data_IF_941204355063
#
_entry.id   IF_941204355063
#
_cell.length_a   1.000
_cell.length_b   1.000
_cell.length_c   1.000
_cell.angle_alpha   90.00
_cell.angle_beta   90.00
_cell.angle_gamma   90.00
#
_symmetry.space_group_name_H-M   'P 1'
#
loop_
_entity.id
_entity.type
_entity.pdbx_description
1 polymer ?
#
# COMPACT_ATOMS: atom_id res chain seq x y z
N UNK A 1 -8.48 2.50 17.37
CA UNK A 1 -8.08 1.91 15.68
C UNK A 1 -7.28 2.71 15.25
N UNK A 2 -7.11 2.42 14.47
CA UNK A 2 -5.42 3.06 13.57
C UNK A 2 -5.63 3.10 12.19
N UNK A 3 -5.37 4.31 11.50
CA UNK A 3 -5.54 4.27 10.28
C UNK A 3 -3.94 4.24 9.45
N UNK A 4 -4.41 3.58 8.20
CA UNK A 4 -2.73 4.01 7.56
C UNK A 4 -2.91 4.33 5.98
N UNK A 5 -2.63 5.20 5.08
CA UNK A 5 -2.75 5.85 4.01
C UNK A 5 -1.82 5.01 3.32
N UNK A 6 -1.66 4.37 1.76
CA UNK A 6 -1.17 3.96 0.52
C UNK A 6 -1.18 4.72 0.05
N UNK A 7 0.01 5.55 -0.81
CA UNK A 7 0.18 6.42 -1.69
C UNK A 7 1.07 6.68 -2.75
N UNK A 8 0.74 6.67 -4.09
CA UNK A 8 1.75 6.49 -5.23
C UNK A 8 1.94 7.85 -4.99
N UNK A 9 1.55 8.89 -4.85
CA UNK A 9 1.85 10.58 -4.48
C UNK A 9 2.31 10.82 -6.23
N UNK A 10 3.04 11.22 -6.65
CA UNK A 10 3.57 12.04 -8.01
C UNK A 10 3.93 10.45 -8.80
N UNK A 11 4.33 9.83 -8.38
CA UNK A 11 4.56 8.56 -9.07
C UNK A 11 4.09 8.24 -10.67
N UNK A 12 5.14 7.73 -11.20
CA UNK A 12 4.12 7.42 -12.95
C UNK A 12 3.25 5.92 -12.54
N UNK A 13 2.13 5.70 -13.57
CA UNK A 13 1.27 4.47 -13.24
C UNK A 13 1.73 3.29 -12.60
N UNK A 14 2.83 2.88 -12.77
CA UNK A 14 3.56 1.31 -12.26
C UNK A 14 3.30 1.58 -10.80
N UNK A 15 3.21 2.91 -10.46
CA UNK A 15 3.27 2.98 -8.69
C UNK A 15 2.02 3.16 -7.91
N UNK A 16 0.60 3.48 -9.15
CA UNK A 16 -0.79 2.27 -8.99
C UNK A 16 -1.02 1.03 -9.03
N UNK A 17 -0.06 0.23 -9.67
CA UNK A 17 0.09 -1.42 -9.64
C UNK A 17 0.75 -1.79 -8.55
N UNK A 18 1.61 -1.13 -7.86
CA UNK A 18 1.78 -1.18 -6.79
C UNK A 18 1.42 -0.99 -5.35
N UNK A 19 0.34 0.41 -5.20
CA UNK A 19 0.01 0.34 -4.22
C UNK A 19 -1.40 -0.81 -4.10
N UNK A 20 -1.78 -0.82 -5.64
CA UNK A 20 -2.63 -2.03 -5.32
C UNK A 20 -2.08 -3.64 -4.78
N UNK A 21 -1.04 -4.42 -5.39
CA UNK A 21 -0.23 -5.69 -4.62
C UNK A 21 0.00 -5.28 -3.46
N UNK A 22 0.77 -3.74 -2.82
CA UNK A 22 0.67 -3.69 -1.73
C UNK A 22 0.18 -3.84 -0.60
N UNK A 23 -1.03 -3.46 -0.71
CA UNK A 23 -2.88 -3.32 -0.20
C UNK A 23 -3.16 -4.68 0.18
N UNK A 24 -3.01 -5.96 -0.98
CA UNK A 24 -3.14 -7.61 -1.39
C UNK A 24 -2.03 -7.82 -0.07
N UNK A 25 -0.78 -7.39 -0.17
CA UNK A 25 0.19 -8.03 0.92
C UNK A 25 -0.27 -7.48 2.41
N UNK A 26 -0.67 -6.24 2.46
CA UNK A 26 -1.03 -5.91 3.74
C UNK A 26 -2.14 -6.36 3.93
N UNK A 27 -2.88 -6.67 3.28
CA UNK A 27 -4.17 -7.42 4.00
C UNK A 27 -3.87 -9.25 4.33
N UNK A 28 -2.96 -9.88 3.50
CA UNK A 28 -2.85 -10.88 3.88
C UNK A 28 -1.62 -11.32 5.17
N UNK A 29 -1.00 -10.00 5.37
CA UNK A 29 -0.18 -10.04 6.97
C UNK A 29 -0.91 -9.64 7.78
N UNK A 30 -2.12 -8.82 7.52
CA UNK A 30 -2.99 -8.48 8.94
C UNK A 30 -4.01 -9.86 9.09
N UNK A 31 -4.43 -10.70 8.07
CA UNK A 31 -4.98 -11.71 8.43
C UNK A 31 -3.99 -12.99 9.25
N UNK A 32 -2.52 -12.86 8.79
CA UNK A 32 -2.13 -14.14 9.43
C UNK A 32 -1.95 -13.24 10.85
N UNK A 33 -2.03 -11.95 11.18
CA UNK A 33 -1.48 -11.73 12.29
C UNK A 33 -2.96 -11.35 13.38
N UNK A 34 -4.03 -11.66 13.22
CA UNK A 34 -4.96 -11.56 13.58
C UNK A 34 -5.62 -10.02 13.61
N UNK A 35 -5.27 -9.08 12.46
CA UNK A 35 -5.83 -7.68 12.36
C UNK A 35 -6.58 -8.09 11.96
N UNK A 36 -7.65 -6.88 12.38
CA UNK A 36 -8.73 -6.70 11.27
C UNK A 36 -8.77 -5.45 10.49
N UNK A 37 -8.87 -5.60 9.08
CA UNK A 37 -8.48 -4.67 8.34
C UNK A 37 -9.43 -4.70 7.36
N UNK A 38 -9.74 -3.07 7.32
CA UNK A 38 -10.97 -2.50 6.56
C UNK A 38 -10.94 -1.60 6.08
N UNK A 39 -10.96 -1.51 4.64
CA UNK A 39 -11.08 -0.46 3.47
C UNK A 39 -11.73 0.34 3.51
N UNK A 40 -11.37 1.87 3.75
CA UNK A 40 -12.48 2.79 4.04
C UNK A 40 -12.68 3.80 2.68
N UNK A 41 -11.25 3.87 2.17
CA UNK A 41 -11.56 4.98 0.74
C UNK A 41 -10.03 4.29 0.04
N UNK A 42 -10.90 4.59 -1.57
CA UNK A 42 -10.06 4.11 -2.46
C UNK A 42 -10.17 5.10 -3.25
N UNK A 43 -8.80 5.89 -3.98
CA UNK A 43 -8.48 6.39 -5.30
C UNK A 43 -8.13 5.80 -6.46
N UNK A 44 -9.41 5.04 -7.33
CA UNK A 44 -8.98 3.83 -8.17
C UNK A 44 -8.21 4.71 -9.78
N UNK A 45 -7.17 4.47 -10.42
CA UNK A 45 -6.81 4.63 -11.28
C UNK A 45 -7.15 3.64 -12.75
N UNK A 46 -6.84 3.94 -13.76
CA UNK A 46 -6.46 2.71 -14.93
C UNK A 46 -6.03 1.38 -14.90
N UNK A 47 -4.91 2.24 -13.48
CA UNK A 47 -3.45 0.88 -13.98
C UNK A 47 -3.74 0.39 -12.00
N UNK A 48 -4.92 0.55 -11.21
CA UNK A 48 -4.67 0.50 -9.67
C UNK A 48 -4.83 1.64 -8.82
N UNK A 49 -4.24 1.61 -8.03
CA UNK A 49 -4.83 2.97 -7.20
C UNK A 49 -4.17 3.92 -6.72
N UNK A 50 -4.66 5.35 -6.68
CA UNK A 50 -3.51 6.19 -6.50
C UNK A 50 -3.67 6.47 -5.16
N UNK A 51 -4.15 5.81 -4.30
CA UNK A 51 -4.08 5.75 -2.86
C UNK A 51 -5.61 4.77 -2.37
N UNK A 52 -5.04 4.53 -0.90
CA UNK A 52 -5.87 3.79 0.22
C UNK A 52 -5.75 3.75 1.23
N UNK A 53 -6.93 4.43 1.40
CA UNK A 53 -6.87 4.35 3.40
C UNK A 53 -7.83 3.28 3.74
N UNK A 54 -6.73 2.52 4.55
CA UNK A 54 -7.26 1.66 5.94
C UNK A 54 -7.66 1.23 7.03
N UNK A 55 -8.78 0.66 7.79
CA UNK A 55 -8.51 1.05 9.11
C UNK A 55 -7.60 -0.34 10.06
N UNK A 56 -6.95 -0.41 11.06
CA UNK A 56 -6.48 -1.93 11.28
C UNK A 56 -6.99 -1.93 12.99
N UNK A 57 -7.60 -2.91 13.62
CA UNK A 57 -8.02 -3.09 14.67
C UNK A 57 -7.49 -4.39 15.11
N UNK A 58 -7.23 -4.47 16.70
CA UNK A 58 -6.39 -5.62 17.23
C UNK A 58 -5.02 -4.89 17.93
N UNK A 59 -4.71 -6.77 19.10
CA UNK A 59 -3.83 -6.26 19.28
C UNK A 59 -2.46 -5.79 18.45
N UNK A 60 -2.32 -6.42 17.23
CA UNK A 60 -0.92 -6.41 16.71
C UNK A 60 -1.35 -5.50 15.90
N UNK A 61 -2.42 -4.37 15.90
CA UNK A 61 -2.38 -2.99 14.81
C UNK A 61 -1.10 -2.78 15.19
N UNK A 62 -1.05 -1.96 16.05
CA UNK A 62 0.13 -1.24 16.24
C UNK A 62 1.55 -1.73 15.68
N UNK A 63 2.04 -2.74 15.69
CA UNK A 63 3.42 -3.51 15.20
C UNK A 63 3.00 -3.54 13.74
N UNK A 64 1.80 -4.04 13.40
CA UNK A 64 1.74 -3.92 11.52
C UNK A 64 1.93 -2.42 11.57
N UNK A 65 1.06 -1.91 11.54
CA UNK A 65 1.24 -0.07 10.99
C UNK A 65 2.85 0.24 11.51
N UNK A 66 3.35 0.07 12.93
CA UNK A 66 4.50 0.79 12.42
C UNK A 66 5.39 0.02 11.39
N UNK A 67 5.65 -1.41 10.79
CA UNK A 67 5.99 -2.20 10.26
C UNK A 67 6.12 -1.79 8.73
N UNK A 68 5.02 -0.94 8.58
CA UNK A 68 4.53 -0.72 6.62
C UNK A 68 5.08 1.10 6.84
N UNK A 69 4.89 1.52 8.09
CA UNK A 69 5.10 3.34 7.94
C UNK A 69 6.24 3.13 7.21
N UNK A 70 6.31 4.38 6.23
CA UNK A 70 7.41 4.79 5.22
C UNK A 70 7.58 4.90 3.97
N UNK A 71 8.52 4.73 3.35
CA UNK A 71 8.96 4.23 2.05
C UNK A 71 8.98 3.01 1.83
N UNK A 72 8.28 2.51 0.75
CA UNK A 72 7.84 0.95 0.25
C UNK A 72 8.78 0.90 -0.93
N UNK A 73 10.01 0.17 -1.18
CA UNK A 73 10.06 0.24 -2.72
C UNK A 73 9.70 -1.21 -3.03
N UNK A 74 9.23 -1.10 -4.08
CA UNK A 74 8.64 -2.53 -5.14
C UNK A 74 9.57 -2.72 -6.56
N UNK A 75 10.29 -3.84 -6.41
CA UNK A 75 11.15 -3.85 -6.65
C UNK A 75 11.14 -4.69 -8.39
N UNK A 76 10.45 -4.53 -9.18
CA UNK A 76 9.79 -5.63 -10.27
C UNK A 76 9.72 -5.18 -11.66
N UNK A 77 10.09 -5.38 -12.93
CA UNK A 77 9.99 -5.26 -13.99
C UNK A 77 8.08 -4.16 -14.11
N UNK A 78 8.02 -3.24 -15.17
CA UNK A 78 7.28 -2.44 -15.11
C UNK A 78 6.14 -3.65 -15.62
N UNK A 79 4.89 -3.26 -15.23
CA UNK A 79 4.07 -4.20 -15.87
C UNK A 79 3.28 -3.70 -17.40
N UNK A 80 3.57 -2.42 -17.59
CA UNK A 80 2.78 -1.68 -18.18
C UNK A 80 4.05 -1.01 -19.72
N UNK A 81 4.57 -1.42 -19.06
CA UNK A 81 5.89 -0.64 -20.63
C UNK A 81 7.08 -1.44 -20.95
N UNK A 82 6.92 -2.42 -22.03
CA UNK A 82 7.74 -3.59 -22.13
C UNK A 82 9.23 -2.85 -22.37
N UNK A 83 10.02 -3.81 -22.12
CA UNK A 83 11.46 -2.92 -21.98
C UNK A 83 12.25 -2.09 -21.51
N UNK A 84 11.12 -1.13 -20.53
CA UNK A 84 11.43 -0.49 -19.55
C UNK A 84 12.46 -0.65 -18.89
N UNK A 85 13.80 0.08 -18.90
CA UNK A 85 14.83 -0.32 -17.80
C UNK A 85 14.41 0.13 -16.01
N UNK A 86 13.72 1.43 -15.75
CA UNK A 86 13.23 1.16 -14.53
C UNK A 86 12.49 -0.11 -13.85
N UNK A 87 13.04 -0.65 -12.57
CA UNK A 87 12.28 -1.48 -11.75
C UNK A 87 11.88 -1.18 -10.51
N UNK A 88 12.45 -0.14 -10.05
CA UNK A 88 12.14 0.67 -8.71
C UNK A 88 11.09 1.27 -8.43
N UNK A 89 10.18 0.63 -7.98
CA UNK A 89 8.86 1.50 -7.48
C UNK A 89 8.25 1.99 -6.43
N UNK A 90 8.16 3.25 -5.78
CA UNK A 90 8.34 3.64 -4.63
C UNK A 90 7.05 4.36 -4.32
N UNK A 91 6.30 3.99 -2.86
CA UNK A 91 5.01 3.96 -2.41
C UNK A 91 5.12 4.72 -1.00
N UNK A 92 4.20 5.87 -0.49
CA UNK A 92 4.08 6.19 0.78
C UNK A 92 3.28 5.32 1.74
N UNK A 93 3.73 5.01 2.64
CA UNK A 93 2.72 4.32 3.80
C UNK A 93 2.77 5.42 5.17
N UNK A 94 1.50 5.96 5.49
CA UNK A 94 1.63 6.83 6.67
C UNK A 94 0.34 6.51 7.21
N UNK A 95 0.65 6.51 8.52
CA UNK A 95 -0.17 6.49 9.69
C UNK A 95 -0.87 7.87 9.91
N UNK A 96 -2.73 8.13 9.83
CA UNK A 96 -3.37 9.26 9.76
C UNK A 96 -3.62 8.93 11.46
N UNK A 97 -3.51 9.87 12.05
CA UNK A 97 -3.74 9.68 13.70
C UNK A 97 -5.69 10.11 13.43
N UNK A 98 -6.22 9.14 14.39
CA UNK A 98 -7.53 9.03 14.28
C UNK A 98 -8.50 10.44 15.79
#
# INVERSE_FOLDING_TARGET
MLMLQLSAGHGPSECHVAVQKALHRLCREAAEQGVQLDVLEEVTTEHGFASVLVSLAGDSACLLAREWTGTIQWNCPSPLRPKYPRKNWFIGVQAIPT
#
